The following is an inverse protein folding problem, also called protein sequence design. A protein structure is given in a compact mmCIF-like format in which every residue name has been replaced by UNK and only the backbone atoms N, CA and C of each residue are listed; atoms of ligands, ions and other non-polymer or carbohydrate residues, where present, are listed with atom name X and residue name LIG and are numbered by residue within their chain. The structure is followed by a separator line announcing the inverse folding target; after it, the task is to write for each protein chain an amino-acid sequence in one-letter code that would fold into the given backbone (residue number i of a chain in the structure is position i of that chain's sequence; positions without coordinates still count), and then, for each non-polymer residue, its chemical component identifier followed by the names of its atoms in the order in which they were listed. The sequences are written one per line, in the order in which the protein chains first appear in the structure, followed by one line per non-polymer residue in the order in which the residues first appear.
data_IF_566128019704
#
_entry.id   IF_566128019704
#
_cell.length_a   1.000
_cell.length_b   1.000
_cell.length_c   1.000
_cell.angle_alpha   90.00
_cell.angle_beta   90.00
_cell.angle_gamma   90.00
#
_symmetry.space_group_name_H-M   'P 1'
#
loop_
_entity.id
_entity.type
_entity.pdbx_description
1 polymer ?
#
# COMPACT_ATOMS: atom_id res chain seq x y z
N UNK A 1 -15.56 3.00 -21.28
CA UNK A 1 -14.64 2.00 -20.16
C UNK A 1 -13.20 2.73 -19.85
N UNK A 2 -13.30 2.88 -18.68
CA UNK A 2 -11.86 3.53 -18.05
C UNK A 2 -10.88 2.32 -18.03
N UNK A 3 -9.40 3.39 -18.26
CA UNK A 3 -8.52 2.61 -18.71
C UNK A 3 -8.18 1.48 -17.46
N UNK A 4 -8.20 -0.23 -17.96
CA UNK A 4 -7.52 -0.89 -16.75
C UNK A 4 -6.27 -0.85 -16.34
N UNK A 5 -6.06 -0.21 -14.97
CA UNK A 5 -4.54 -0.17 -14.54
C UNK A 5 -3.96 -1.40 -14.46
N UNK A 6 -2.87 -1.30 -14.59
CA UNK A 6 -1.80 -3.00 -14.01
C UNK A 6 -0.98 -1.83 -13.12
N UNK A 7 -1.22 -1.90 -11.74
CA UNK A 7 -0.37 -1.43 -10.75
C UNK A 7 0.97 -2.33 -10.24
N UNK A 8 1.71 -1.92 -10.35
CA UNK A 8 3.22 -2.51 -9.53
C UNK A 8 3.51 -2.15 -7.87
N UNK A 9 3.32 -2.89 -6.69
CA UNK A 9 3.47 -2.39 -5.90
C UNK A 9 4.93 -2.70 -5.21
N UNK A 10 5.16 -1.44 -4.78
CA UNK A 10 7.14 -1.74 -4.54
C UNK A 10 6.92 -1.58 -2.91
N UNK A 11 7.66 -2.17 -2.35
CA UNK A 11 8.40 -1.77 -1.06
C UNK A 11 9.69 -2.11 -1.02
N UNK A 12 10.12 -0.39 -1.02
CA UNK A 12 10.65 0.81 -1.19
C UNK A 12 12.36 -0.08 -0.79
N UNK A 13 12.17 -0.06 0.38
CA UNK A 13 13.76 -0.63 0.99
C UNK A 13 13.94 -2.19 0.38
N UNK A 14 13.76 -2.56 -0.68
CA UNK A 14 13.78 -4.24 -0.78
C UNK A 14 13.73 -4.18 -2.31
N UNK A 15 13.40 -3.66 -3.17
CA UNK A 15 12.83 -3.30 -4.30
C UNK A 15 14.22 -2.67 -5.24
N UNK A 16 14.64 -1.33 -4.23
CA UNK A 16 15.79 -0.47 -4.90
C UNK A 16 16.37 0.13 -3.14
N UNK A 17 18.17 0.58 -3.95
CA UNK A 17 18.38 1.08 -2.45
C UNK A 17 17.98 2.38 -2.33
N UNK A 18 17.57 3.32 -2.99
CA UNK A 18 16.80 4.77 -3.26
C UNK A 18 16.48 4.99 -4.14
N UNK A 19 15.59 6.29 -4.02
CA UNK A 19 15.11 6.72 -5.50
C UNK A 19 15.55 7.08 -6.86
N UNK A 20 16.70 7.02 -6.48
CA UNK A 20 17.93 7.49 -7.82
C UNK A 20 18.11 5.86 -8.32
N UNK A 21 18.17 4.86 -7.71
CA UNK A 21 18.03 3.66 -8.22
C UNK A 21 16.83 3.15 -8.72
N UNK A 22 15.73 3.36 -7.90
CA UNK A 22 14.54 3.16 -8.67
C UNK A 22 13.96 3.75 -9.88
N UNK A 23 14.79 5.27 -10.18
CA UNK A 23 14.54 5.43 -11.24
C UNK A 23 15.26 4.22 -12.39
N UNK A 24 16.26 4.54 -12.07
CA UNK A 24 17.19 2.68 -13.00
C UNK A 24 16.31 2.08 -13.16
N UNK A 25 15.07 1.86 -12.55
CA UNK A 25 14.90 0.29 -12.39
C UNK A 25 12.97 0.87 -13.13
N UNK A 26 12.81 1.81 -13.71
CA UNK A 26 11.54 2.11 -14.06
C UNK A 26 11.37 1.39 -15.64
N UNK A 27 13.08 1.38 -16.18
CA UNK A 27 13.23 0.44 -17.61
C UNK A 27 12.04 -1.13 -17.16
N UNK A 28 12.50 -1.66 -15.89
CA UNK A 28 11.88 -3.21 -16.04
C UNK A 28 10.46 -2.94 -15.75
N UNK A 29 9.92 -1.73 -14.98
CA UNK A 29 8.46 -1.66 -14.20
C UNK A 29 7.71 -1.67 -16.22
N UNK A 30 8.71 -0.47 -17.12
CA UNK A 30 7.86 -0.39 -18.28
C UNK A 30 7.84 -2.01 -19.05
N UNK A 31 9.42 -2.54 -19.47
CA UNK A 31 8.94 -3.76 -19.38
C UNK A 31 8.01 -4.85 -18.70
N UNK A 32 8.02 -5.07 -18.16
CA UNK A 32 6.86 -5.68 -17.61
C UNK A 32 5.61 -5.43 -17.89
N UNK A 33 5.41 -4.02 -18.31
CA UNK A 33 4.03 -3.41 -19.01
C UNK A 33 3.13 -2.96 -18.35
N UNK A 34 3.74 -2.60 -16.50
CA UNK A 34 2.77 -2.00 -15.56
C UNK A 34 2.34 -0.81 -16.39
N UNK A 35 1.27 -0.59 -15.72
CA UNK A 35 0.67 1.50 -16.00
C UNK A 35 1.48 2.17 -14.60
N UNK A 36 1.20 1.70 -13.38
CA UNK A 36 1.48 2.48 -12.31
C UNK A 36 2.23 1.76 -11.31
N UNK A 37 2.68 2.68 -10.65
CA UNK A 37 3.70 2.16 -9.37
C UNK A 37 2.88 2.62 -8.03
N UNK A 38 2.76 1.70 -7.29
CA UNK A 38 2.69 1.85 -6.06
C UNK A 38 3.61 1.76 -5.09
N UNK A 39 4.19 3.12 -4.25
CA UNK A 39 5.32 2.69 -3.26
C UNK A 39 4.47 2.74 -1.74
N UNK A 40 5.04 1.86 -1.25
CA UNK A 40 4.80 1.69 0.43
C UNK A 40 5.32 3.15 0.89
N UNK A 41 4.89 3.60 2.26
CA UNK A 41 5.33 4.87 2.43
C UNK A 41 6.47 4.92 2.49
N UNK A 42 6.92 6.41 1.35
CA UNK A 42 8.54 7.22 1.70
C UNK A 42 8.63 8.24 2.66
N UNK A 43 7.57 8.21 3.27
CA UNK A 43 7.52 9.76 4.09
C UNK A 43 8.37 10.08 5.50
N UNK A 44 9.40 10.39 5.77
CA UNK A 44 10.24 10.44 7.12
C UNK A 44 9.45 10.12 8.25
N UNK A 45 9.74 8.61 8.75
CA UNK A 45 9.69 7.44 9.75
C UNK A 45 10.72 7.08 9.95
N UNK A 46 11.06 7.05 11.69
CA UNK A 46 11.72 6.11 12.17
C UNK A 46 11.87 4.55 11.82
N UNK A 47 10.50 3.74 11.37
CA UNK A 47 10.53 2.47 11.32
C UNK A 47 10.97 2.01 10.29
N UNK A 48 11.60 0.89 9.67
CA UNK A 48 11.85 0.89 8.65
C UNK A 48 10.91 0.17 7.25
N UNK A 49 9.75 -0.27 8.01
CA UNK A 49 8.29 -0.50 7.01
C UNK A 49 7.73 1.28 6.81
N UNK A 50 8.22 2.20 7.59
CA UNK A 50 7.52 3.29 7.25
C UNK A 50 6.05 3.94 7.26
N UNK A 51 5.40 3.06 8.30
CA UNK A 51 4.06 3.28 8.25
C UNK A 51 3.81 4.05 9.77
N UNK A 52 4.49 4.28 10.19
CA UNK A 52 4.77 5.34 11.53
C UNK A 52 5.44 7.08 10.77
N UNK A 53 4.77 7.50 10.39
CA UNK A 53 4.99 8.74 9.83
C UNK A 53 4.87 9.82 10.81
N UNK A 54 6.43 10.48 10.80
CA UNK A 54 6.92 11.53 11.76
C UNK A 54 7.02 13.16 10.60
N UNK A 55 6.96 12.75 9.70
CA UNK A 55 6.76 13.95 8.54
C UNK A 55 6.56 13.90 7.14
N UNK A 56 5.04 14.36 6.74
CA UNK A 56 4.43 13.97 5.98
C UNK A 56 4.89 14.77 4.67
N UNK A 57 5.93 15.69 4.68
CA UNK A 57 6.35 16.55 3.68
C UNK A 57 8.01 16.12 3.60
N UNK A 58 8.45 15.18 3.78
CA UNK A 58 9.35 15.26 3.43
C UNK A 58 9.59 13.18 3.08
N UNK A 59 10.58 13.44 1.90
CA UNK A 59 11.08 12.48 1.44
C UNK A 59 12.15 11.19 2.90
N UNK A 60 11.90 10.11 3.19
CA UNK A 60 12.45 9.19 4.20
C UNK A 60 13.89 9.62 3.88
N UNK A 61 14.80 10.14 4.53
CA UNK A 61 16.46 10.65 4.31
C UNK A 61 16.81 9.18 3.42
N UNK A 62 16.73 8.38 4.43
CA UNK A 62 17.37 6.61 3.82
C UNK A 62 17.20 6.64 1.85
N UNK A 63 15.91 7.34 1.74
CA UNK A 63 15.54 7.17 0.19
C UNK A 63 16.37 8.04 -0.65
N UNK A 64 16.66 9.05 -0.28
CA UNK A 64 16.90 10.32 -1.08
C UNK A 64 16.16 11.88 -0.41
N UNK A 65 15.99 12.37 -1.59
CA UNK A 65 15.85 13.93 -1.36
C UNK A 65 14.77 14.16 -2.18
N UNK A 66 13.85 15.57 -2.29
CA UNK A 66 12.25 15.26 -2.79
C UNK A 66 12.64 15.53 -4.12
N UNK A 67 13.76 16.33 -4.19
CA UNK A 67 14.38 16.74 -5.66
C UNK A 67 14.75 15.53 -6.73
N UNK A 68 14.94 13.97 -6.23
CA UNK A 68 15.19 12.63 -6.45
C UNK A 68 14.11 12.20 -6.49
N UNK A 69 13.00 12.62 -6.01
CA UNK A 69 11.36 11.87 -6.18
C UNK A 69 10.95 12.88 -7.43
N UNK A 70 11.13 14.61 -7.62
CA UNK A 70 10.44 14.79 -8.65
C UNK A 70 10.97 14.52 -10.18
N UNK A 71 12.48 13.87 -9.85
CA UNK A 71 12.88 13.52 -10.61
C UNK A 71 12.39 11.51 -11.21
N UNK A 72 11.97 11.28 -10.46
CA UNK A 72 11.60 9.74 -10.64
C UNK A 72 10.12 9.92 -11.16
N UNK A 73 9.19 10.87 -10.89
CA UNK A 73 7.90 11.44 -11.13
C UNK A 73 8.13 11.85 -12.83
N UNK A 74 9.10 12.58 -12.59
CA UNK A 74 9.27 13.03 -14.33
C UNK A 74 9.86 12.17 -15.29
N UNK A 75 10.81 11.52 -14.97
CA UNK A 75 10.97 9.74 -15.41
C UNK A 75 9.72 8.80 -15.54
N UNK A 76 9.20 8.64 -14.68
CA UNK A 76 8.08 8.19 -15.04
C UNK A 76 6.86 8.31 -15.68
N UNK A 77 6.62 9.43 -15.59
CA UNK A 77 5.59 10.06 -16.33
C UNK A 77 5.75 10.16 -18.19
N UNK A 78 7.41 10.18 -18.27
CA UNK A 78 7.91 10.04 -19.52
C UNK A 78 7.63 8.92 -20.26
N UNK A 79 7.65 7.70 -19.47
CA UNK A 79 7.33 6.23 -19.70
C UNK A 79 6.02 5.80 -19.27
N UNK A 80 4.99 7.14 -19.33
CA UNK A 80 3.35 6.78 -19.61
C UNK A 80 3.29 5.99 -17.94
N UNK A 81 4.07 5.92 -16.53
CA UNK A 81 3.88 5.38 -15.57
C UNK A 81 3.42 6.13 -14.63
N UNK A 82 2.85 5.93 -13.82
CA UNK A 82 1.48 6.69 -13.15
C UNK A 82 2.23 6.59 -12.00
N UNK A 83 2.48 7.41 -10.91
CA UNK A 83 3.03 7.20 -9.29
C UNK A 83 1.55 7.58 -8.33
N UNK A 84 1.82 6.64 -7.46
CA UNK A 84 0.75 6.66 -6.45
C UNK A 84 1.59 6.52 -5.08
N UNK A 85 1.23 7.30 -4.26
CA UNK A 85 1.94 7.15 -2.57
C UNK A 85 0.84 6.05 -1.57
N UNK A 86 1.73 5.73 -0.92
CA UNK A 86 1.00 4.66 0.29
C UNK A 86 0.42 5.89 1.57
N UNK A 87 -0.69 6.37 1.69
CA UNK A 87 -0.89 7.57 2.50
C UNK A 87 -1.78 6.99 3.99
N UNK A 88 -0.97 7.28 4.85
CA UNK A 88 -1.21 6.52 6.50
C UNK A 88 -2.23 8.10 7.22
N UNK A 89 -3.43 7.84 7.19
CA UNK A 89 -3.82 9.03 7.63
C UNK A 89 -4.98 8.22 9.47
N UNK A 90 -4.31 7.14 9.33
CA UNK A 90 -5.19 6.71 10.65
C UNK A 90 -4.66 7.27 11.99
N UNK A 91 -3.23 7.06 11.77
CA UNK A 91 -2.38 7.50 12.99
C UNK A 91 -0.66 7.96 12.47
N UNK A 92 0.07 8.61 13.31
CA UNK A 92 1.26 9.24 12.98
C UNK A 92 2.24 8.65 14.45
N UNK A 93 3.22 9.12 13.81
CA UNK A 93 4.27 8.83 14.43
C UNK A 93 4.36 9.14 16.20
N UNK A 94 4.93 8.45 16.77
CA UNK A 94 4.99 9.64 18.38
C UNK A 94 6.01 10.61 18.72
N UNK A 95 6.68 11.07 17.35
CA UNK A 95 7.59 12.22 17.67
C UNK A 95 7.05 12.63 16.52
N UNK A 96 5.96 12.77 16.03
CA UNK A 96 4.99 13.61 14.80
C UNK A 96 4.78 15.00 15.65
N UNK A 97 5.54 16.07 14.85
CA UNK A 97 5.01 17.24 15.90
C UNK A 97 3.38 17.71 16.38
N UNK A 98 2.78 17.30 15.42
CA UNK A 98 1.14 17.59 16.41
C UNK A 98 0.58 16.92 17.21
N UNK A 99 1.29 15.24 17.26
CA UNK A 99 1.58 14.46 18.77
C UNK A 99 2.39 15.20 19.94
N UNK A 100 3.50 15.64 19.40
CA UNK A 100 4.32 15.87 20.64
C UNK A 100 3.78 17.57 21.28
N UNK A 101 3.05 18.19 20.01
CA UNK A 101 1.74 19.12 20.30
C UNK A 101 0.57 19.22 21.40
N UNK A 102 0.02 17.90 20.69
CA UNK A 102 -1.56 17.36 21.85
C UNK A 102 -1.24 17.03 23.35
N UNK A 103 0.58 16.37 23.14
CA UNK A 103 0.58 15.77 25.02
C UNK A 103 1.06 17.38 25.92
N UNK A 104 1.18 18.42 24.93
CA UNK A 104 0.99 19.79 25.42
C UNK A 104 -0.66 20.35 25.79
N UNK A 105 -1.49 19.40 25.58
CA UNK A 105 -2.69 20.57 25.28
C UNK A 105 -3.11 20.73 24.31
N UNK A 106 -2.16 21.10 22.93
CA UNK A 106 -1.95 22.38 22.34
C UNK A 106 -3.42 22.02 21.06
N UNK A 107 -3.76 20.88 21.12
CA UNK A 107 -4.77 20.83 19.91
C UNK A 107 -5.42 19.41 20.41
N UNK A 108 -6.36 18.97 19.55
CA UNK A 108 -7.58 17.66 19.72
C UNK A 108 -7.08 17.06 19.04
N UNK A 109 -6.09 16.79 18.06
CA UNK A 109 -5.67 16.18 17.43
C UNK A 109 -5.72 14.48 17.34
N UNK A 110 -5.63 14.02 18.74
CA UNK A 110 -5.57 12.72 19.16
C UNK A 110 -6.41 12.19 20.25
N UNK A 111 -6.89 11.28 20.82
CA UNK A 111 -7.82 10.94 21.63
C UNK A 111 -6.83 10.89 23.18
N UNK A 112 -7.30 11.35 24.16
CA UNK A 112 -7.04 11.46 25.67
C UNK A 112 -8.13 11.01 26.54
N UNK A 113 -7.26 9.98 27.44
CA UNK A 113 -7.98 9.80 28.64
C UNK A 113 -7.17 10.23 29.91
N UNK A 114 -7.80 10.21 31.05
CA UNK A 114 -7.23 10.00 32.69
C UNK A 114 -6.54 8.44 33.21
N UNK A 115 -7.90 7.41 32.44
CA UNK A 115 -7.56 6.32 32.93
C UNK A 115 -7.51 5.37 31.52
N UNK A 116 -7.12 3.84 31.91
CA UNK A 116 -6.97 3.17 30.32
C UNK A 116 -7.93 2.78 30.38
N UNK A 117 -8.99 3.28 29.59
CA UNK A 117 -10.02 1.76 28.58
C UNK A 117 -10.00 0.74 28.38
N UNK A 118 -9.07 0.58 27.88
CA UNK A 118 -8.32 -1.07 27.23
C UNK A 118 -6.93 -1.18 26.97
N UNK A 119 -6.73 -2.31 26.50
CA UNK A 119 -5.13 -2.14 26.01
C UNK A 119 -4.63 -1.76 25.02
N UNK A 120 -5.49 -0.76 24.44
CA UNK A 120 -5.15 0.08 23.24
C UNK A 120 -5.35 1.17 23.67
N UNK A 121 -5.03 1.51 24.87
CA UNK A 121 -4.96 3.14 25.82
C UNK A 121 -3.20 2.99 26.00
N UNK A 122 -2.11 3.75 25.74
CA UNK A 122 -1.16 3.22 25.92
C UNK A 122 -0.87 4.87 27.19
N UNK A 123 -0.27 4.69 28.02
CA UNK A 123 0.31 5.94 28.65
C UNK A 123 1.44 6.44 28.61
N UNK A 124 0.82 7.61 28.94
CA UNK A 124 2.11 8.98 28.59
C UNK A 124 2.52 9.52 29.50
N UNK A 125 3.84 9.00 29.35
CA UNK A 125 4.33 9.62 31.23
C UNK A 125 4.50 11.21 31.30
N UNK A 126 4.92 11.87 29.90
CA UNK A 126 4.94 13.31 29.95
C UNK A 126 3.75 14.41 30.69
N UNK A 127 2.67 14.16 30.19
CA UNK A 127 1.15 14.47 30.59
C UNK A 127 0.76 13.59 31.69
N UNK A 128 0.87 12.54 32.23
CA UNK A 128 0.02 11.21 32.81
C UNK A 128 -1.30 11.28 32.64
N UNK A 129 -1.36 10.61 31.26
CA UNK A 129 -2.44 10.34 30.48
C UNK A 129 -2.45 9.22 29.55
N UNK A 130 -3.55 8.33 29.23
CA UNK A 130 -3.57 7.84 27.61
C UNK A 130 -4.07 8.15 26.82
N UNK A 131 -3.37 7.84 25.83
CA UNK A 131 -3.61 8.25 24.60
C UNK A 131 -3.76 7.01 23.63
N UNK A 132 -5.11 6.90 22.82
CA UNK A 132 -5.14 6.14 21.82
C UNK A 132 -4.51 5.54 20.61
N UNK A 133 -4.09 4.13 20.85
CA UNK A 133 -3.37 3.84 19.81
C UNK A 133 -3.14 2.31 19.72
N UNK A 134 -4.00 1.66 18.52
CA UNK A 134 -4.58 0.60 18.83
C UNK A 134 -3.44 -0.61 18.04
N UNK A 135 -2.79 -0.22 17.62
CA UNK A 135 -1.65 -1.31 16.93
C UNK A 135 0.02 -1.62 18.03
N UNK A 136 0.37 -0.14 17.90
CA UNK A 136 1.26 -0.08 19.07
C UNK A 136 1.59 1.39 19.76
N UNK A 137 2.08 1.32 20.08
CA UNK A 137 2.93 2.81 21.65
C UNK A 137 2.94 3.64 20.20
N UNK A 138 3.84 3.65 19.48
CA UNK A 138 4.83 4.75 18.78
C UNK A 138 3.96 5.03 17.54
N UNK A 139 2.31 4.29 17.87
CA UNK A 139 1.22 4.92 16.47
C UNK A 139 0.18 5.50 17.62
N UNK A 140 0.13 6.21 17.54
CA UNK A 140 -0.98 7.27 17.93
C UNK A 140 -1.97 7.86 17.46
N UNK A 141 -3.14 6.97 17.36
CA UNK A 141 -4.45 7.19 16.50
C UNK A 141 -4.96 8.60 15.79
N UNK A 142 -4.58 9.35 14.97
CA UNK A 142 -5.58 10.50 14.47
C UNK A 142 -7.11 10.83 15.08
N UNK A 143 -7.47 11.78 14.99
CA UNK A 143 -9.03 12.02 15.61
C UNK A 143 -9.39 12.72 14.00
N UNK A 144 -9.69 11.75 13.40
CA UNK A 144 -10.91 11.92 12.10
C UNK A 144 -11.68 13.20 12.10
N UNK A 145 -12.16 13.41 13.83
CA UNK A 145 -13.12 14.53 13.63
C UNK A 145 -12.78 16.24 13.77
N UNK A 146 -11.53 15.76 14.34
CA UNK A 146 -10.59 17.04 14.33
C UNK A 146 -10.45 18.35 13.32
N UNK A 147 -10.96 19.55 12.95
CA UNK A 147 -10.78 19.89 11.86
C UNK A 147 -9.07 20.66 11.47
N UNK A 148 -8.39 20.40 12.54
CA UNK A 148 -6.89 20.81 12.69
C UNK A 148 -6.40 19.01 11.74
N UNK A 149 -7.00 18.10 11.96
CA UNK A 149 -6.38 17.07 11.27
C UNK A 149 -7.14 16.97 9.77
N UNK A 150 -8.34 17.53 9.55
CA UNK A 150 -8.76 17.55 8.21
C UNK A 150 -7.83 18.67 7.72
N UNK A 151 -7.26 19.69 7.69
CA UNK A 151 -6.99 20.81 7.10
C UNK A 151 -5.16 20.04 7.25
N UNK A 152 -4.62 19.09 7.82
CA UNK A 152 -3.30 18.50 7.65
C UNK A 152 -3.66 18.14 6.61
N UNK A 153 -4.58 16.96 6.80
CA UNK A 153 -4.67 16.03 5.52
C UNK A 153 -4.80 16.94 4.36
N UNK A 154 -5.43 17.92 3.82
CA UNK A 154 -5.47 19.14 2.50
C UNK A 154 -4.14 19.71 2.59
N UNK A 155 -3.55 20.09 3.07
CA UNK A 155 -2.07 20.20 3.00
C UNK A 155 -1.43 18.96 2.65
N UNK A 156 -1.01 17.98 3.09
CA UNK A 156 -0.21 16.96 2.75
C UNK A 156 -0.94 16.23 1.71
N UNK A 157 -2.27 16.33 0.86
CA UNK A 157 -2.88 15.71 -0.76
C UNK A 157 -2.29 16.88 -1.46
N UNK A 158 -2.13 18.15 -1.12
CA UNK A 158 -2.07 19.09 -1.97
C UNK A 158 -0.33 19.24 -2.67
N UNK A 159 0.48 19.29 -1.29
CA UNK A 159 1.66 18.91 -1.00
C UNK A 159 1.82 18.22 -2.38
N UNK A 160 1.87 16.62 -2.16
CA UNK A 160 2.17 15.59 -3.16
C UNK A 160 1.62 15.45 -4.39
N UNK A 161 0.42 16.10 -4.83
CA UNK A 161 -0.29 16.17 -5.87
C UNK A 161 0.32 17.43 -6.72
N UNK A 162 1.30 18.51 -5.99
CA UNK A 162 1.54 19.12 -7.10
C UNK A 162 2.82 18.87 -7.33
N UNK A 163 3.60 17.75 -6.48
CA UNK A 163 5.09 17.06 -6.84
C UNK A 163 4.80 15.85 -7.94
N UNK A 164 3.39 15.93 -8.66
CA UNK A 164 2.77 15.20 -9.64
C UNK A 164 2.64 13.65 -9.47
N UNK A 165 2.13 13.64 -7.99
CA UNK A 165 1.65 12.31 -7.53
C UNK A 165 0.25 11.87 -8.59
N UNK A 166 -0.18 10.92 -8.75
CA UNK A 166 -1.66 10.83 -9.73
C UNK A 166 -2.32 9.92 -9.34
N UNK A 167 -2.11 9.40 -7.55
CA UNK A 167 -2.97 9.12 -6.22
C UNK A 167 -2.68 8.47 -5.50
N UNK A 168 -3.33 8.12 -4.63
CA UNK A 168 -2.59 7.33 -2.89
C UNK A 168 -3.56 6.16 -3.18
N UNK A 169 -2.67 5.12 -2.04
CA UNK A 169 -3.20 3.99 -2.07
C UNK A 169 -3.54 4.29 -0.18
N UNK A 170 -4.89 4.14 0.43
CA UNK A 170 -4.89 4.54 1.54
C UNK A 170 -4.99 3.37 2.49
N UNK A 171 -4.03 3.46 3.73
CA UNK A 171 -3.67 2.47 4.67
C UNK A 171 -4.61 2.41 5.73
N UNK A 172 -5.51 1.05 6.39
CA UNK A 172 -5.98 0.71 7.30
C UNK A 172 -7.40 1.32 7.01
N UNK A 173 -8.21 2.02 6.22
CA UNK A 173 -9.18 2.96 6.23
C UNK A 173 -10.50 2.72 7.31
N UNK A 174 -10.67 1.10 7.96
CA UNK A 174 -11.47 1.05 8.70
C UNK A 174 -10.95 1.21 9.98
N UNK A 175 -9.71 1.54 10.23
CA UNK A 175 -9.21 1.96 11.99
C UNK A 175 -9.20 3.90 12.11
N UNK A 176 -9.65 4.65 10.96
CA UNK A 176 -10.19 5.71 11.57
C UNK A 176 -11.46 6.35 11.87
N UNK A 177 -12.32 5.26 12.45
CA UNK A 177 -13.56 4.67 12.76
C UNK A 177 -13.72 5.19 14.58
N UNK A 178 -12.22 5.55 15.32
CA UNK A 178 -12.69 5.91 16.94
C UNK A 178 -12.83 7.61 16.68
N UNK A 179 -14.10 7.65 16.71
CA UNK A 179 -14.66 9.21 16.72
C UNK A 179 -15.55 9.70 16.07
N UNK A 180 -15.08 9.44 14.74
CA UNK A 180 -16.22 9.70 13.62
C UNK A 180 -16.59 8.49 13.06
N UNK A 181 -17.67 8.25 11.84
CA UNK A 181 -18.47 7.37 10.89
C UNK A 181 -16.82 7.41 9.46
N UNK A 182 -16.40 6.25 9.61
CA UNK A 182 -14.84 5.98 8.69
C UNK A 182 -16.12 6.13 7.15
N UNK A 183 -16.95 5.68 6.89
CA UNK A 183 -17.42 5.86 5.47
C UNK A 183 -17.81 7.41 4.75
N UNK A 184 -18.21 8.23 5.86
CA UNK A 184 -18.59 9.85 5.84
C UNK A 184 -16.64 10.21 6.13
N UNK A 185 -15.91 10.02 6.49
CA UNK A 185 -14.85 10.42 6.16
C UNK A 185 -14.23 10.20 5.37
N UNK A 186 -14.12 8.78 4.66
CA UNK A 186 -13.41 9.16 3.51
C UNK A 186 -14.25 9.68 2.91
N UNK A 187 -15.57 9.31 2.43
CA UNK A 187 -16.58 10.07 1.51
C UNK A 187 -16.00 11.69 1.25
N UNK A 188 -15.39 11.83 2.46
CA UNK A 188 -15.43 13.81 2.53
C UNK A 188 -13.78 13.60 1.97
N UNK A 189 -13.20 12.66 2.24
CA UNK A 189 -12.06 12.82 1.51
C UNK A 189 -11.18 12.45 -0.06
N UNK A 190 -11.88 11.60 -0.40
CA UNK A 190 -12.19 11.09 -1.95
C UNK A 190 -12.78 12.85 -2.35
N UNK A 191 -13.94 13.11 -2.21
CA UNK A 191 -14.38 14.57 -2.62
C UNK A 191 -13.77 15.68 -2.48
N UNK A 192 -12.63 15.60 -1.86
CA UNK A 192 -11.67 16.63 -1.48
C UNK A 192 -10.40 16.44 -2.21
N UNK A 193 -9.83 15.22 -2.44
CA UNK A 193 -8.55 14.88 -3.39
C UNK A 193 -9.13 15.27 -4.66
N UNK A 194 -10.63 15.11 -5.08
CA UNK A 194 -11.10 15.02 -6.59
C UNK A 194 -11.17 16.34 -6.78
N UNK A 195 -11.44 17.23 -5.99
CA UNK A 195 -11.49 18.63 -6.01
C UNK A 195 -10.19 19.43 -6.07
N UNK A 196 -9.13 18.85 -6.08
CA UNK A 196 -7.78 18.95 -6.48
C UNK A 196 -7.16 18.76 -7.75
N UNK A 197 -7.43 17.39 -7.78
CA UNK A 197 -6.85 16.59 -8.85
C UNK A 197 -8.06 16.04 -9.48
N UNK A 198 -8.88 16.27 -10.06
CA UNK A 198 -10.40 15.38 -10.96
C UNK A 198 -10.05 13.78 -11.09
N UNK A 199 -9.40 13.73 -11.74
CA UNK A 199 -8.35 12.02 -12.24
C UNK A 199 -7.72 11.28 -11.10
N UNK A 200 -7.69 11.94 -9.91
CA UNK A 200 -6.63 11.45 -8.98
C UNK A 200 -7.06 9.68 -8.73
N UNK A 201 -5.74 9.05 -8.72
CA UNK A 201 -6.36 7.31 -8.43
C UNK A 201 -6.72 7.32 -6.71
N UNK A 202 -7.84 6.51 -6.27
CA UNK A 202 -7.66 6.48 -5.13
C UNK A 202 -8.14 4.93 -4.89
N UNK A 203 -7.31 4.20 -4.27
CA UNK A 203 -7.73 2.58 -3.84
C UNK A 203 -7.36 2.53 -1.96
N UNK A 204 -8.51 1.81 -1.53
CA UNK A 204 -8.47 1.51 -0.08
C UNK A 204 -7.80 0.01 0.50
N UNK A 205 -7.43 0.33 1.43
CA UNK A 205 -7.09 -0.85 2.18
C UNK A 205 -8.37 -1.27 2.99
N UNK A 206 -9.16 -2.15 2.91
CA UNK A 206 -10.19 -2.69 3.65
C UNK A 206 -10.30 -4.27 4.02
N UNK A 207 -9.12 -4.72 4.62
CA UNK A 207 -8.99 -5.53 5.19
C UNK A 207 -10.02 -6.23 5.75
N UNK A 208 -10.94 -6.93 4.74
CA UNK A 208 -12.45 -7.51 5.35
C UNK A 208 -13.26 -8.63 4.59
N UNK A 209 -14.44 -9.06 4.95
CA UNK A 209 -15.18 -8.98 3.79
C UNK A 209 -15.69 -8.60 2.50
N UNK A 210 -15.82 -8.91 1.47
CA UNK A 210 -16.32 -8.16 0.17
C UNK A 210 -17.25 -7.09 0.91
N UNK A 211 -18.45 -7.11 1.27
CA UNK A 211 -19.74 -6.27 1.29
C UNK A 211 -18.96 -5.82 2.40
N UNK A 212 -18.09 -5.25 3.16
CA UNK A 212 -17.34 -4.10 4.08
C UNK A 212 -16.52 -3.76 2.97
N UNK A 213 -15.51 -4.29 2.25
CA UNK A 213 -14.44 -3.60 1.52
C UNK A 213 -15.41 -2.87 0.39
N UNK A 214 -16.52 -3.11 -0.03
CA UNK A 214 -17.34 -2.81 -1.15
C UNK A 214 -17.97 -1.11 -0.73
N UNK A 215 -17.87 -1.25 0.34
CA UNK A 215 -18.81 0.06 1.08
C UNK A 215 -17.62 0.79 0.98
N UNK A 216 -16.14 0.71 1.01
CA UNK A 216 -15.34 1.45 1.27
C UNK A 216 -14.60 1.76 -0.14
N UNK A 217 -14.73 0.88 -0.81
CA UNK A 217 -14.60 1.19 -2.49
C UNK A 217 -15.77 2.35 -3.03
N UNK A 218 -16.58 2.28 -2.62
CA UNK A 218 -17.77 3.07 -3.15
C UNK A 218 -17.63 4.19 -2.55
N UNK A 219 -17.22 4.88 -1.79
CA UNK A 219 -17.25 5.81 -0.79
C UNK A 219 -15.36 6.40 -1.10
N UNK A 220 -14.32 6.15 -1.83
CA UNK A 220 -13.44 5.96 -2.16
C UNK A 220 -13.06 6.72 -3.68
N UNK A 221 -13.61 5.12 -4.21
CA UNK A 221 -12.96 5.29 -5.59
C UNK A 221 -12.85 3.54 -5.76
N UNK A 222 -11.77 2.83 -5.27
CA UNK A 222 -11.39 1.63 -5.35
C UNK A 222 -11.31 0.92 -3.75
N UNK A 223 -11.06 -0.41 -4.12
CA UNK A 223 -10.66 -0.87 -2.74
C UNK A 223 -10.12 -2.07 -3.67
N UNK A 224 -8.95 -3.01 -2.79
CA UNK A 224 -8.21 -4.32 -2.68
C UNK A 224 -9.11 -5.22 -2.32
N UNK A 225 -9.70 -6.36 -3.48
CA UNK A 225 -10.07 -7.26 -3.15
C UNK A 225 -9.65 -8.39 -2.11
N UNK A 226 -9.72 -8.75 -1.14
CA UNK A 226 -8.90 -9.85 -0.01
C UNK A 226 -9.39 -10.90 -0.42
N UNK A 227 -10.63 -10.84 -0.33
CA UNK A 227 -11.68 -11.96 -0.38
C UNK A 227 -11.25 -12.93 -1.46
N UNK A 228 -11.47 -12.19 -2.61
CA UNK A 228 -11.25 -12.97 -3.86
C UNK A 228 -9.41 -13.06 -4.24
N UNK A 229 -8.56 -12.54 -3.58
CA UNK A 229 -6.84 -13.03 -3.28
C UNK A 229 -7.03 -14.64 -2.36
N UNK A 230 -7.74 -14.83 -1.36
CA UNK A 230 -8.46 -15.75 -0.80
C UNK A 230 -8.81 -16.85 -1.58
N UNK A 231 -9.92 -16.83 -2.43
CA UNK A 231 -10.29 -17.67 -3.38
C UNK A 231 -9.58 -18.06 -4.34
N UNK A 232 -8.51 -17.29 -4.69
CA UNK A 232 -7.85 -17.81 -5.99
C UNK A 232 -6.70 -18.83 -4.80
N UNK A 233 -6.46 -18.51 -4.03
CA UNK A 233 -5.33 -19.57 -3.70
C UNK A 233 -6.20 -20.93 -3.31
N UNK A 234 -7.52 -20.62 -2.08
CA UNK A 234 -8.01 -21.84 -2.26
C UNK A 234 -8.31 -22.78 -3.88
N UNK A 235 -8.78 -22.07 -4.73
CA UNK A 235 -9.28 -22.98 -5.91
C UNK A 235 -7.71 -23.56 -6.41
N UNK A 236 -6.29 -22.84 -6.03
CA UNK A 236 -5.26 -22.98 -6.66
C UNK A 236 -4.54 -24.42 -5.90
N UNK A 237 -4.97 -24.50 -4.54
CA UNK A 237 -4.76 -25.71 -3.67
C UNK A 237 -5.75 -26.82 -3.76
N UNK A 238 -6.90 -26.48 -4.19
CA UNK A 238 -7.83 -27.44 -4.01
C UNK A 238 -7.95 -27.98 -5.15
N UNK A 239 -8.27 -27.51 -5.97
CA UNK A 239 -8.95 -27.82 -7.65
C UNK A 239 -9.77 -27.49 -7.38
N UNK A 240 -10.67 -26.67 -7.06
CA UNK A 240 -12.06 -26.66 -6.53
C UNK A 240 -12.18 -25.19 -6.98
N UNK A 241 -13.55 -24.85 -8.03
CA UNK A 241 -13.63 -23.87 -8.57
C UNK A 241 -13.49 -22.24 -8.02
N UNK A 242 -13.44 -21.44 -8.89
CA UNK A 242 -13.15 -20.03 -8.37
C UNK A 242 -14.69 -19.61 -8.17
N UNK A 243 -14.86 -18.89 -6.44
CA UNK A 243 -15.85 -18.07 -6.77
C UNK A 243 -15.68 -16.70 -7.00
N UNK A 244 -16.54 -16.03 -8.05
CA UNK A 244 -15.83 -14.99 -8.36
C UNK A 244 -16.78 -14.17 -7.43
N UNK A 245 -16.30 -12.92 -6.89
CA UNK A 245 -16.85 -11.75 -6.35
C UNK A 245 -15.86 -10.50 -6.32
N UNK A 246 -16.53 -9.75 -7.62
CA UNK A 246 -15.43 -8.70 -8.22
C UNK A 246 -16.19 -7.65 -9.26
N UNK A 247 -16.65 -6.48 -8.78
CA UNK A 247 -17.00 -5.47 -9.55
C UNK A 247 -15.93 -4.72 -9.96
N UNK A 248 -15.76 -4.47 -11.44
CA UNK A 248 -14.75 -4.17 -12.07
C UNK A 248 -14.34 -2.66 -12.00
N UNK A 249 -15.22 -1.85 -11.71
CA UNK A 249 -15.68 -0.51 -11.45
C UNK A 249 -14.79 -0.32 -10.26
N UNK A 250 -14.86 -1.02 -9.18
CA UNK A 250 -14.26 -0.64 -7.69
C UNK A 250 -13.64 -1.61 -7.62
N UNK A 251 -13.19 -2.61 -8.11
CA UNK A 251 -12.04 -4.05 -7.82
C UNK A 251 -10.36 -3.41 -7.86
N UNK A 252 -9.82 -3.62 -7.02
CA UNK A 252 -8.41 -3.81 -7.56
C UNK A 252 -7.61 -5.21 -7.23
N UNK A 253 -7.55 -6.41 -8.24
CA UNK A 253 -7.34 -8.00 -7.98
C UNK A 253 -6.27 -7.73 -7.81
N UNK A 254 -5.15 -8.89 -6.63
CA UNK A 254 -4.41 -8.98 -6.37
C UNK A 254 -4.02 -10.71 -6.29
N UNK A 255 -2.69 -11.18 -5.94
CA UNK A 255 -2.71 -12.18 -5.37
C UNK A 255 -2.33 -12.45 -3.91
N UNK A 256 -1.01 -11.36 -3.84
CA UNK A 256 -0.72 -10.75 -2.19
C UNK A 256 -0.28 -9.65 -2.46
N UNK A 257 0.76 -9.00 -1.25
CA UNK A 257 1.26 -8.03 -0.98
C UNK A 257 2.05 -8.00 0.14
N UNK A 258 2.84 -6.93 0.58
CA UNK A 258 3.67 -6.73 1.15
C UNK A 258 3.42 -6.95 2.80
N UNK A 259 1.86 -7.57 3.33
CA UNK A 259 1.72 -7.66 4.59
C UNK A 259 1.11 -9.42 4.51
N UNK A 260 1.34 -9.89 3.57
CA UNK A 260 0.76 -10.79 2.89
C UNK A 260 1.96 -12.35 2.73
N UNK A 261 2.00 -13.78 3.50
CA UNK A 261 2.43 -14.59 2.32
C UNK A 261 2.54 -14.53 0.58
N UNK A 262 3.74 -14.81 0.23
CA UNK A 262 3.67 -14.78 -0.94
C UNK A 262 3.02 -15.47 -1.73
N UNK A 263 2.49 -15.65 -2.97
CA UNK A 263 1.70 -16.70 -3.57
C UNK A 263 2.89 -18.03 -3.92
N UNK A 264 3.98 -17.81 -4.58
CA UNK A 264 4.72 -19.08 -4.05
C UNK A 264 4.83 -19.31 -2.74
N UNK A 265 4.73 -19.42 -2.02
CA UNK A 265 4.39 -20.00 -0.63
C UNK A 265 3.16 -20.13 -0.75
N UNK A 266 2.28 -19.54 -0.77
CA UNK A 266 0.71 -19.90 -0.65
C UNK A 266 0.88 -21.21 -1.35
N UNK A 267 1.37 -21.57 -2.74
CA UNK A 267 1.26 -22.48 -3.59
C UNK A 267 2.55 -24.00 -3.49
N UNK A 268 3.38 -23.69 -2.38
CA UNK A 268 3.91 -24.87 -2.40
C UNK A 268 5.20 -24.37 -3.27
N UNK A 269 5.53 -23.62 -3.88
CA UNK A 269 6.70 -23.29 -4.64
C UNK A 269 6.41 -23.76 -6.89
N UNK A 270 5.38 -24.46 -6.84
CA UNK A 270 5.03 -25.05 -7.75
C UNK A 270 4.70 -24.69 -9.05
N UNK A 271 5.58 -24.15 -10.00
CA UNK A 271 5.82 -23.36 -10.86
C UNK A 271 4.01 -23.51 -12.06
N UNK A 272 3.91 -24.83 -12.00
CA UNK A 272 2.46 -24.83 -12.65
C UNK A 272 1.22 -24.45 -12.26
N UNK A 273 1.40 -24.16 -10.99
CA UNK A 273 0.15 -23.54 -9.80
C UNK A 273 0.56 -21.86 -9.84
N UNK A 274 1.78 -21.52 -10.29
CA UNK A 274 2.32 -19.68 -10.24
C UNK A 274 1.70 -19.35 -11.99
N UNK A 275 1.94 -20.42 -12.85
CA UNK A 275 1.17 -20.00 -14.39
C UNK A 275 -0.29 -19.89 -14.30
N UNK A 276 -0.52 -20.48 -13.58
CA UNK A 276 -2.28 -20.31 -13.09
C UNK A 276 -2.63 -19.79 -12.27
N UNK A 277 -1.77 -19.19 -11.19
CA UNK A 277 -2.27 -18.30 -10.60
C UNK A 277 -2.16 -16.71 -11.25
N UNK A 278 -1.58 -16.58 -12.18
CA UNK A 278 -1.32 -15.58 -13.50
C UNK A 278 -2.52 -15.62 -13.92
N UNK A 279 -2.91 -16.91 -14.89
CA UNK A 279 -4.65 -17.12 -15.29
C UNK A 279 -5.35 -16.62 -14.76
N UNK A 280 -5.82 -16.99 -13.44
CA UNK A 280 -6.84 -16.34 -12.69
C UNK A 280 -6.80 -15.07 -12.56
N UNK A 281 -5.36 -13.83 -12.06
CA UNK A 281 -5.54 -13.08 -11.98
C UNK A 281 -6.09 -12.78 -13.09
N UNK A 282 -5.64 -12.66 -14.00
CA UNK A 282 -5.66 -11.81 -15.27
C UNK A 282 -7.34 -12.41 -15.83
N UNK A 283 -8.01 -13.44 -15.59
CA UNK A 283 -8.78 -13.57 -15.95
C UNK A 283 -10.22 -13.07 -15.09
N UNK A 284 -10.20 -11.86 -14.25
CA UNK A 284 -10.57 -11.42 -13.46
C UNK A 284 -10.66 -9.71 -14.34
N UNK A 285 -12.19 -9.17 -14.77
CA UNK A 285 -12.19 -7.77 -14.66
C UNK A 285 -11.97 -6.62 -13.54
N UNK A 286 -11.28 -5.81 -13.86
CA UNK A 286 -11.16 -4.35 -12.79
C UNK A 286 -9.42 -4.04 -13.15
N UNK A 287 -8.84 -3.42 -12.47
CA UNK A 287 -7.62 -3.26 -12.03
C UNK A 287 -6.98 -4.27 -11.01
N UNK A 288 -5.36 -4.40 -11.62
CA UNK A 288 -4.67 -5.45 -11.16
C UNK A 288 -3.64 -4.72 -10.41
N UNK A 289 -3.49 -5.52 -9.41
CA UNK A 289 -2.07 -5.28 -8.41
C UNK A 289 -0.81 -6.60 -8.67
N UNK A 290 0.49 -6.03 -8.93
CA UNK A 290 1.14 -7.08 -9.04
C UNK A 290 2.00 -6.68 -7.79
N UNK A 291 2.44 -7.72 -6.58
CA UNK A 291 3.48 -7.28 -5.69
C UNK A 291 4.74 -7.81 -6.38
N UNK A 292 5.49 -6.65 -6.03
CA UNK A 292 7.06 -7.36 -6.79
C UNK A 292 8.07 -8.16 -6.59
N UNK A 293 8.28 -9.12 -6.96
CA UNK A 293 8.62 -10.48 -7.17
C UNK A 293 7.60 -11.58 -7.98
N UNK A 294 6.25 -11.31 -7.59
CA UNK A 294 5.78 -12.46 -8.06
C UNK A 294 5.66 -12.80 -9.48
N UNK A 295 5.99 -11.60 -10.18
CA UNK A 295 6.32 -12.29 -11.57
C UNK A 295 7.47 -12.80 -12.36
N UNK A 296 8.21 -13.10 -11.36
CA UNK A 296 9.46 -13.93 -11.14
C UNK A 296 9.03 -15.38 -10.37
N UNK A 297 8.12 -15.70 -9.77
CA UNK A 297 8.10 -16.30 -8.48
C UNK A 297 8.99 -16.43 -7.15
N UNK A 298 9.31 -14.72 -7.07
CA UNK A 298 9.78 -14.78 -5.63
C UNK A 298 9.27 -15.78 -4.48
N UNK A 299 10.02 -16.09 -3.44
CA UNK A 299 9.19 -16.99 -1.97
C UNK A 299 9.58 -15.68 -1.33
N UNK A 300 9.12 -16.22 -0.03
CA UNK A 300 9.54 -15.73 1.20
C UNK A 300 11.12 -16.29 1.79
N UNK A 301 11.96 -15.59 2.58
CA UNK A 301 13.13 -16.38 2.89
C UNK A 301 12.60 -17.76 4.20
N UNK A 302 12.98 -18.44 3.96
CA UNK A 302 12.75 -20.02 4.47
C UNK A 302 13.30 -19.49 6.25
N UNK A 303 14.68 -19.15 6.00
CA UNK A 303 15.71 -19.49 7.43
C UNK A 303 15.80 -18.29 8.15
N UNK A 304 14.86 -17.07 8.07
CA UNK A 304 14.86 -16.40 9.00
C UNK A 304 14.97 -16.89 10.57
N UNK A 305 15.57 -16.99 11.29
CA UNK A 305 14.56 -16.69 12.78
C UNK A 305 14.44 -15.51 13.12
N UNK A 306 13.02 -15.32 13.62
CA UNK A 306 12.79 -14.02 13.69
C UNK A 306 12.91 -13.67 15.08
N UNK A 307 13.79 -12.28 15.11
CA UNK A 307 13.80 -11.59 16.70
C UNK A 307 12.83 -11.56 16.64
N UNK A 308 12.40 -12.40 17.77
CA UNK A 308 11.25 -11.81 18.96
C UNK A 308 11.01 -10.40 18.97
N UNK A 309 9.69 -10.43 19.21
CA UNK A 309 9.37 -9.02 18.66
C UNK A 309 9.25 -8.03 17.51
N UNK A 310 9.08 -8.79 16.51
CA UNK A 310 9.38 -8.18 15.32
C UNK A 310 7.95 -8.64 14.53
N UNK A 311 6.77 -7.76 13.51
CA UNK A 311 5.99 -8.24 13.08
C UNK A 311 6.87 -9.27 11.92
N UNK A 312 6.12 -9.72 11.37
CA UNK A 312 6.86 -11.23 10.79
C UNK A 312 6.71 -11.07 9.05
N UNK A 313 6.15 -9.50 9.12
CA UNK A 313 6.27 -9.13 7.16
C UNK A 313 7.32 -9.05 7.18
N UNK A 314 8.56 -8.97 7.45
CA UNK A 314 9.91 -8.60 6.60
C UNK A 314 10.30 -9.91 6.13
N UNK A 315 9.61 -11.04 6.00
CA UNK A 315 9.73 -11.99 5.34
C UNK A 315 9.40 -12.15 4.11
N UNK A 316 8.72 -11.55 3.96
CA UNK A 316 7.79 -11.12 2.06
C UNK A 316 8.58 -9.74 1.93
N UNK A 317 8.97 -9.16 2.65
CA UNK A 317 9.77 -7.67 2.02
C UNK A 317 11.33 -8.22 1.71
N UNK A 318 11.64 -9.00 1.33
CA UNK A 318 12.89 -9.51 1.18
C UNK A 318 13.54 -8.69 -0.12
N UNK A 319 14.86 -8.75 0.05
CA UNK A 319 15.36 -7.92 -1.28
C UNK A 319 15.23 -8.86 -2.71
N UNK A 320 14.50 -7.67 -3.55
CA UNK A 320 14.36 -8.10 -5.37
C UNK A 320 15.67 -8.90 -5.96
N UNK A 321 15.01 -10.38 -6.34
CA UNK A 321 15.80 -11.02 -7.01
C UNK A 321 16.62 -10.80 -8.46
N UNK A 322 17.31 -10.12 -8.58
CA UNK A 322 17.36 -8.87 -9.79
C UNK A 322 17.93 -10.02 -10.85
N UNK A 323 19.21 -11.01 -9.68
CA UNK A 323 19.65 -12.20 -10.98
C UNK A 323 19.12 -13.53 -11.40
N UNK A 324 18.11 -13.63 -10.48
CA UNK A 324 16.49 -14.20 -11.41
C UNK A 324 16.02 -13.70 -12.38
N UNK A 325 15.60 -12.15 -12.82
CA UNK A 325 15.39 -11.04 -13.25
C UNK A 325 15.76 -11.37 -14.60
N UNK A 326 17.19 -11.57 -14.90
CA UNK A 326 17.86 -11.30 -16.06
C UNK A 326 18.24 -12.96 -16.61
N UNK A 327 18.01 -14.03 -15.52
CA UNK A 327 17.40 -15.05 -16.11
C UNK A 327 16.43 -15.49 -16.96
N UNK A 328 15.42 -14.92 -16.30
CA UNK A 328 13.74 -15.01 -16.51
C UNK A 328 13.64 -14.17 -18.08
N UNK A 329 14.61 -12.75 -18.44
CA UNK A 329 14.31 -11.92 -19.34
C UNK A 329 14.87 -12.87 -20.53
N UNK A 330 15.51 -13.52 -20.22
CA UNK A 330 16.19 -14.33 -21.91
C UNK A 330 15.09 -15.76 -21.85
N UNK A 331 14.90 -16.45 -20.77
CA UNK A 331 13.82 -17.35 -21.34
C UNK A 331 12.70 -17.06 -21.98
N UNK A 332 12.15 -17.46 -23.12
CA UNK A 332 10.50 -17.16 -23.47
C UNK A 332 9.09 -18.12 -22.77
N UNK A 333 9.48 -18.77 -21.80
CA UNK A 333 9.15 -19.72 -21.26
C UNK A 333 8.71 -19.64 -19.97
N UNK A 334 9.80 -18.20 -19.21
CA UNK A 334 9.61 -18.16 -17.74
C UNK A 334 8.33 -17.22 -17.71
N UNK A 335 7.94 -17.74 -15.83
CA UNK A 335 7.04 -16.73 -15.46
C UNK A 335 6.92 -15.34 -15.91
N UNK A 336 8.20 -14.71 -15.98
CA UNK A 336 8.32 -13.00 -16.19
C UNK A 336 8.00 -12.92 -17.48
N UNK A 337 8.11 -13.29 -18.88
CA UNK A 337 7.57 -13.23 -20.11
C UNK A 337 6.18 -13.40 -20.17
N UNK A 338 5.72 -14.37 -19.21
CA UNK A 338 3.91 -15.01 -19.20
C UNK A 338 3.18 -13.87 -18.99
N UNK A 339 4.01 -13.19 -17.68
CA UNK A 339 3.51 -11.95 -17.27
C UNK A 339 3.30 -11.05 -17.86
N UNK A 340 4.27 -10.54 -18.53
CA UNK A 340 4.06 -9.52 -19.67
C UNK A 340 2.90 -9.97 -21.19
N UNK A 341 3.10 -11.43 -21.19
CA UNK A 341 2.26 -11.94 -22.04
C UNK A 341 0.63 -11.63 -21.85
N UNK A 342 0.35 -11.76 -20.42
CA UNK A 342 -0.99 -12.32 -19.87
C UNK A 342 -1.38 -10.33 -19.99
N UNK A 343 -0.42 -9.44 -19.44
CA UNK A 343 -0.76 -8.14 -19.38
C UNK A 343 -1.11 -7.49 -20.77
N UNK A 344 -0.01 -7.75 -21.75
CA UNK A 344 -0.39 -7.40 -22.70
C UNK A 344 -1.71 -7.45 -23.14
N UNK A 345 -2.30 -9.04 -23.02
CA UNK A 345 -3.85 -9.65 -23.25
C UNK A 345 -4.86 -8.95 -23.24
N UNK A 346 -4.44 -8.49 -21.10
CA UNK A 346 -5.32 -7.78 -20.72
C UNK A 346 -5.84 -6.61 -20.82
N UNK A 347 -4.63 -5.80 -21.40
CA UNK A 347 -5.02 -3.91 -21.76
C UNK A 347 -5.77 -4.06 -22.59
#
# INVERSE_FOLDING_TARGET
MSKKRIIYEIYTPAFCCDLKDMTDKLDYVEELGATSIWFTPIFESPSEHGYNVSDYFKVKSQYGTLEDFDNLITKAHSKGIEIFLDLVLCHTDYHNTLFRESIKGLNDCYFWSDTQIDKKWRYCYENNKYYYAPWDASMPALNGSSQRVRNMIVDIVRFWLNHGVDGFRLDAVPYISYGCDPIEFWSWFSNMVHKIKHDAYLVAEAWDTYEVSSKYAKAIGKAFNFEESGWIKHTLNTGEPLVIKNDPEYDVNFLCNHDMTRISNSVGHDMKKLFKAADLLFSLDGDVCIYYGDEIGMGMYQDCHVLEGGHGDWKVRQPMEWVRVEYQRKDPKSLFNYYKKKIKEYK
#
